data_IF_712665769564
#
_entry.id   IF_712665769564
#
_cell.length_a   1.000
_cell.length_b   1.000
_cell.length_c   1.000
_cell.angle_alpha   90.00
_cell.angle_beta   90.00
_cell.angle_gamma   90.00
#
_symmetry.space_group_name_H-M   'P 1'
#
loop_
_entity.id
_entity.type
_entity.pdbx_description
1 polymer ?
#
# COMPACT_ATOMS: atom_id res chain seq x y z
N UNK A 1 -18.83 4.09 2.72
CA UNK A 1 -17.33 5.54 2.70
C UNK A 1 -17.96 6.78 2.61
N UNK A 2 -17.31 7.52 3.09
CA UNK A 2 -17.86 8.85 3.09
C UNK A 2 -16.17 10.48 3.13
N UNK A 3 -16.46 11.37 2.33
CA UNK A 3 -15.51 12.19 2.28
C UNK A 3 -16.34 13.23 3.56
N UNK A 4 -15.53 13.71 4.01
CA UNK A 4 -16.33 14.41 5.09
C UNK A 4 -15.32 15.91 5.89
N UNK A 5 -15.56 16.46 6.04
CA UNK A 5 -15.21 18.04 6.17
C UNK A 5 -14.89 18.21 7.78
N UNK A 6 -14.02 18.45 8.25
CA UNK A 6 -13.27 18.59 9.60
C UNK A 6 -13.64 20.31 9.93
N UNK A 7 -14.86 20.13 10.72
CA UNK A 7 -15.22 21.24 11.18
C UNK A 7 -14.50 22.13 12.18
N UNK A 8 -13.34 22.13 12.31
CA UNK A 8 -12.10 22.66 13.02
C UNK A 8 -11.36 23.11 12.10
N UNK A 9 -10.97 22.62 11.12
CA UNK A 9 -9.63 22.82 10.58
C UNK A 9 -10.37 23.37 8.79
N UNK A 10 -11.57 23.38 8.73
CA UNK A 10 -12.20 23.60 7.14
C UNK A 10 -11.36 22.54 6.13
N UNK A 11 -10.61 21.32 6.49
CA UNK A 11 -10.16 20.83 5.38
C UNK A 11 -10.93 19.30 5.27
N UNK A 12 -10.79 18.65 3.91
CA UNK A 12 -12.01 17.26 3.94
C UNK A 12 -10.67 15.82 4.29
N UNK A 13 -11.38 15.45 4.51
CA UNK A 13 -10.80 13.97 4.97
C UNK A 13 -11.71 12.28 4.13
N UNK A 14 -10.72 11.45 4.19
CA UNK A 14 -11.27 10.57 3.83
C UNK A 14 -11.04 9.16 4.92
N UNK A 15 -12.19 8.73 4.86
CA UNK A 15 -12.43 7.38 6.17
C UNK A 15 -12.94 6.45 5.08
N UNK A 16 -12.07 5.35 5.08
CA UNK A 16 -12.14 3.82 4.41
C UNK A 16 -11.73 2.81 5.39
N UNK A 17 -12.97 1.74 5.63
CA UNK A 17 -12.68 0.62 6.01
C UNK A 17 -13.13 -0.77 4.87
N UNK A 18 -11.97 -1.28 5.55
CA UNK A 18 -11.98 -2.69 4.20
C UNK A 18 -12.07 -3.76 5.03
N UNK A 19 -12.22 -5.10 4.16
CA UNK A 19 -11.95 -6.50 4.84
C UNK A 19 -11.06 -6.81 4.39
N UNK A 20 -9.83 -7.16 4.90
CA UNK A 20 -8.81 -8.18 4.27
C UNK A 20 -9.22 -9.97 4.06
N UNK A 21 -8.27 -10.63 3.35
CA UNK A 21 -8.81 -11.64 2.69
C UNK A 21 -8.85 -12.27 4.12
N UNK A 22 -7.90 -12.45 5.02
CA UNK A 22 -8.15 -12.89 6.10
C UNK A 22 -8.67 -12.80 7.20
N UNK A 23 -9.71 -12.23 6.85
CA UNK A 23 -11.23 -11.39 7.28
C UNK A 23 -10.64 -10.10 8.68
N UNK A 24 -9.83 -9.70 8.48
CA UNK A 24 -9.43 -8.54 9.63
C UNK A 24 -9.84 -7.17 8.91
N UNK A 25 -10.47 -6.23 9.75
CA UNK A 25 -10.47 -5.11 9.38
C UNK A 25 -9.71 -4.06 10.04
N UNK A 26 -9.65 -3.34 7.77
CA UNK A 26 -8.66 -2.61 8.30
C UNK A 26 -9.10 -0.92 8.15
N UNK A 27 -8.45 -0.31 8.62
CA UNK A 27 -8.98 1.63 8.24
C UNK A 27 -7.79 1.98 8.21
N UNK A 28 -8.17 3.22 7.01
CA UNK A 28 -7.39 4.07 6.42
C UNK A 28 -8.04 5.71 6.68
N UNK A 29 -6.85 6.51 6.60
CA UNK A 29 -7.65 7.56 7.31
C UNK A 29 -6.71 8.62 6.47
N UNK A 30 -7.29 9.15 5.47
CA UNK A 30 -6.34 10.33 4.82
C UNK A 30 -6.91 11.87 5.23
N UNK A 31 -6.34 12.87 5.38
CA UNK A 31 -6.24 14.04 6.27
C UNK A 31 -5.68 14.99 5.47
N UNK A 32 -6.59 16.37 5.52
CA UNK A 32 -5.31 17.42 5.19
C UNK A 32 -6.14 17.84 3.22
N UNK A 33 -6.96 17.29 2.99
CA UNK A 33 -7.20 17.70 1.38
C UNK A 33 -7.90 19.14 1.55
N UNK A 34 -7.77 20.31 0.60
CA UNK A 34 -8.02 21.19 0.29
C UNK A 34 -9.49 21.27 -0.11
N UNK A 35 -9.68 20.30 -1.06
CA UNK A 35 -11.02 20.27 -1.70
C UNK A 35 -11.81 18.95 -1.57
N UNK A 36 -12.65 19.46 -1.66
CA UNK A 36 -14.11 17.95 -2.13
C UNK A 36 -13.50 17.12 -2.43
N UNK A 37 -13.17 17.33 -3.81
CA UNK A 37 -12.55 16.84 -5.13
C UNK A 37 -11.65 15.96 -5.28
N UNK A 38 -10.49 16.64 -4.21
CA UNK A 38 -9.35 15.67 -4.42
C UNK A 38 -10.00 14.70 -3.52
N UNK A 39 -10.48 14.90 -2.41
CA UNK A 39 -10.93 13.87 -1.25
C UNK A 39 -11.82 12.80 -1.95
N UNK A 40 -12.74 12.92 -2.90
CA UNK A 40 -13.25 11.97 -3.79
C UNK A 40 -12.07 11.63 -4.46
N UNK A 41 -11.47 11.93 -5.06
CA UNK A 41 -10.39 11.81 -6.28
C UNK A 41 -9.54 10.61 -5.47
N UNK A 42 -9.02 10.81 -4.09
CA UNK A 42 -7.84 9.75 -3.45
C UNK A 42 -9.13 8.86 -2.59
N UNK A 43 -10.79 8.94 -2.40
CA UNK A 43 -11.20 7.75 -2.30
C UNK A 43 -11.25 6.79 -3.14
N UNK A 44 -11.53 7.48 -4.43
CA UNK A 44 -11.59 6.48 -6.09
C UNK A 44 -10.14 6.07 -6.06
N UNK A 45 -9.12 6.33 -5.84
CA UNK A 45 -7.63 5.21 -5.61
C UNK A 45 -7.71 4.57 -4.68
N UNK A 46 -8.25 4.62 -3.89
CA UNK A 46 -8.11 3.90 -2.52
C UNK A 46 -8.96 3.03 -2.87
N UNK A 47 -10.45 2.89 -3.52
CA UNK A 47 -11.43 1.75 -3.72
C UNK A 47 -10.74 1.02 -5.08
N UNK A 48 -9.81 1.61 -5.79
CA UNK A 48 -9.23 0.64 -6.43
C UNK A 48 -7.90 -0.19 -6.12
N UNK A 49 -6.84 0.71 -5.36
CA UNK A 49 -6.08 -0.02 -4.69
C UNK A 49 -6.45 -1.43 -3.80
N UNK A 50 -7.71 -1.58 -3.14
CA UNK A 50 -8.33 -2.44 -2.16
C UNK A 50 -8.56 -3.19 -2.51
N UNK A 51 -9.67 -2.74 -4.49
CA UNK A 51 -9.81 -4.09 -5.26
C UNK A 51 -8.53 -4.79 -5.83
N UNK A 52 -7.95 -3.96 -6.64
CA UNK A 52 -6.64 -4.60 -7.30
C UNK A 52 -5.61 -5.43 -5.96
N UNK A 53 -6.68 -5.76 -4.61
CA UNK A 53 -5.75 -6.64 -3.70
C UNK A 53 -4.91 -6.12 -3.76
N UNK A 54 -3.98 -4.99 -3.54
CA UNK A 54 -3.12 -4.33 -2.98
C UNK A 54 -3.21 -4.38 -1.43
N UNK A 55 -2.83 -5.01 -0.56
CA UNK A 55 -3.10 -4.52 0.90
C UNK A 55 -1.74 -3.22 1.07
N UNK A 56 -2.86 -2.18 1.41
CA UNK A 56 -2.35 -0.53 1.28
C UNK A 56 -1.66 -0.71 2.99
N UNK A 57 -2.15 -1.21 3.94
CA UNK A 57 -1.48 -1.60 5.00
C UNK A 57 -0.37 -2.47 5.91
N UNK A 58 0.28 -3.50 5.07
CA UNK A 58 1.19 -3.48 4.55
C UNK A 58 2.21 -2.86 3.93
N UNK A 59 3.16 -2.42 4.79
CA UNK A 59 4.30 -2.19 4.34
C UNK A 59 5.18 -3.08 4.53
N UNK A 60 5.41 -3.56 3.31
CA UNK A 60 6.38 -4.81 3.36
C UNK A 60 7.66 -4.31 3.79
N UNK A 61 8.23 -4.71 4.88
CA UNK A 61 9.80 -4.72 5.42
C UNK A 61 10.53 -4.17 4.08
N UNK A 62 10.93 -3.43 3.55
CA UNK A 62 11.76 -3.44 2.34
C UNK A 62 12.50 -4.46 2.12
N UNK A 63 12.93 -5.34 3.09
CA UNK A 63 13.70 -6.92 2.72
C UNK A 63 12.78 -7.81 2.16
N UNK A 64 11.77 -8.16 2.81
CA UNK A 64 10.64 -8.87 2.44
C UNK A 64 10.26 -8.92 0.96
N UNK A 65 9.94 -7.79 0.72
CA UNK A 65 9.69 -7.16 -1.06
C UNK A 65 10.89 -7.45 -1.24
N UNK A 66 12.24 -7.08 -1.15
CA UNK A 66 13.24 -7.60 -1.93
C UNK A 66 13.50 -8.89 -2.37
N UNK A 67 13.54 -9.82 -1.06
CA UNK A 67 13.16 -10.98 -1.05
C UNK A 67 12.51 -11.63 -2.04
N UNK A 68 11.13 -11.35 -2.38
CA UNK A 68 10.04 -12.04 -3.02
C UNK A 68 10.50 -11.27 -4.72
N UNK A 69 10.92 -10.10 -5.06
CA UNK A 69 11.22 -9.53 -6.24
C UNK A 69 12.70 -10.35 -6.63
N UNK A 70 13.64 -10.77 -6.06
CA UNK A 70 14.91 -11.89 -6.37
C UNK A 70 14.23 -13.06 -6.75
N UNK A 71 13.41 -13.43 -5.91
CA UNK A 71 12.48 -14.99 -5.62
C UNK A 71 11.93 -14.98 -7.37
N UNK A 72 11.50 -13.91 -7.69
CA UNK A 72 10.27 -13.86 -8.72
C UNK A 72 11.45 -13.63 -9.94
N UNK A 73 12.08 -12.85 -10.28
CA UNK A 73 12.60 -11.73 -11.24
C UNK A 73 13.98 -12.48 -11.47
N UNK A 74 14.57 -12.84 -10.67
CA UNK A 74 16.21 -13.04 -10.83
C UNK A 74 16.71 -14.96 -10.62
N UNK A 75 15.63 -15.32 -9.79
CA UNK A 75 16.05 -17.07 -10.07
C UNK A 75 15.05 -17.56 -10.57
N UNK A 76 16.36 -17.41 -12.21
CA UNK A 76 16.47 -17.71 -13.29
C UNK A 76 16.84 -16.79 -14.98
N UNK A 77 16.96 -15.88 -14.48
CA UNK A 77 17.35 -14.75 -15.54
C UNK A 77 19.37 -14.27 -15.31
N UNK A 78 19.31 -14.62 -13.94
CA UNK A 78 20.78 -14.33 -13.72
C UNK A 78 21.71 -15.86 -13.09
N UNK A 79 23.32 -15.29 -13.73
CA UNK A 79 24.63 -16.85 -13.24
C UNK A 79 24.33 -16.86 -12.20
N UNK A 80 24.75 -18.14 -11.41
CA UNK A 80 24.64 -18.79 -10.46
C UNK A 80 25.28 -17.31 -9.26
N UNK A 81 26.30 -17.43 -9.87
CA UNK A 81 27.03 -16.44 -8.96
C UNK A 81 26.73 -14.96 -8.41
N UNK A 82 26.10 -14.16 -9.30
CA UNK A 82 24.94 -13.18 -9.17
C UNK A 82 23.88 -13.37 -8.10
N UNK A 83 23.21 -14.66 -7.92
CA UNK A 83 22.03 -14.97 -7.49
C UNK A 83 22.28 -15.15 -6.30
N UNK A 84 24.01 -15.47 -5.74
CA UNK A 84 24.35 -15.84 -4.32
C UNK A 84 24.51 -14.30 -3.96
N UNK A 85 25.38 -12.98 -4.47
CA UNK A 85 25.58 -11.92 -4.03
C UNK A 85 24.70 -11.61 -3.12
N UNK A 86 22.76 -11.38 -4.33
CA UNK A 86 22.11 -11.11 -3.80
C UNK A 86 21.25 -11.34 -2.54
N UNK A 87 21.75 -12.53 -2.31
CA UNK A 87 21.20 -13.35 -1.61
C UNK A 87 21.80 -13.00 0.35
N UNK A 88 23.60 -12.85 0.01
CA UNK A 88 24.62 -12.79 0.75
C UNK A 88 24.36 -11.26 1.47
N UNK A 89 23.64 -10.44 1.26
CA UNK A 89 23.38 -8.72 1.84
C UNK A 89 23.08 -9.01 3.13
N UNK A 90 23.57 -9.84 4.12
CA UNK A 90 23.73 -9.63 5.67
C UNK A 90 24.82 -10.30 6.12
N UNK A 91 25.26 -8.46 6.17
CA UNK A 91 26.97 -9.15 6.61
C UNK A 91 27.09 -7.37 7.26
#
# INVERSE_FOLDING_TARGET
MGVSQDKKSKKWYVKRSWYDIDGKRHYLTRRGFKTRREAEKADNKLAVEIDDGIDVTENPIFANYYDDWVKTYKKGNVAPNTLIEYNLEGK
#
